data_IF_410935292255
#
_entry.id   IF_410935292255
#
_cell.length_a   1.000
_cell.length_b   1.000
_cell.length_c   1.000
_cell.angle_alpha   90.00
_cell.angle_beta   90.00
_cell.angle_gamma   90.00
#
_symmetry.space_group_name_H-M   'P 1'
#
loop_
_entity.id
_entity.type
_entity.pdbx_description
1 polymer ?
#
# COMPACT_ATOMS: atom_id res chain seq x y z
N UNK A 1 54.49 -41.46 -21.95
CA UNK A 1 53.11 -41.35 -20.64
C UNK A 1 53.62 -41.00 -19.38
N UNK A 2 53.27 -39.36 -19.49
CA UNK A 2 53.06 -38.70 -18.31
C UNK A 2 51.62 -37.81 -17.77
N UNK A 3 50.72 -38.32 -17.04
CA UNK A 3 49.69 -38.09 -16.44
C UNK A 3 49.61 -36.51 -16.35
N UNK A 4 48.29 -36.07 -16.90
CA UNK A 4 47.67 -34.45 -16.14
C UNK A 4 46.94 -35.06 -15.02
N UNK A 5 47.08 -34.56 -13.75
CA UNK A 5 46.42 -33.99 -12.78
C UNK A 5 45.51 -33.23 -13.15
N UNK A 6 44.43 -33.46 -13.64
CA UNK A 6 42.97 -32.25 -13.18
C UNK A 6 42.70 -31.99 -12.06
N UNK A 7 43.48 -31.07 -11.22
CA UNK A 7 42.75 -30.34 -10.27
C UNK A 7 41.34 -29.66 -10.25
N UNK A 8 40.52 -30.23 -9.55
CA UNK A 8 39.02 -29.63 -9.60
C UNK A 8 38.74 -28.66 -8.93
N UNK A 9 38.71 -27.47 -8.71
CA UNK A 9 38.51 -26.57 -7.59
C UNK A 9 36.73 -26.30 -7.61
N UNK A 10 36.66 -26.99 -6.58
CA UNK A 10 34.70 -26.96 -5.75
C UNK A 10 34.78 -25.47 -5.34
N UNK A 11 34.04 -24.14 -6.24
CA UNK A 11 33.33 -23.31 -5.78
C UNK A 11 32.49 -23.74 -4.65
N UNK A 12 32.71 -23.61 -3.05
CA UNK A 12 31.70 -23.69 -1.87
C UNK A 12 31.08 -22.25 -2.75
N UNK A 13 30.00 -22.14 -3.44
CA UNK A 13 29.21 -20.75 -3.32
C UNK A 13 27.92 -20.56 -2.17
N UNK A 14 28.29 -19.84 -0.76
CA UNK A 14 27.52 -19.70 0.29
C UNK A 14 26.19 -19.28 -0.56
N UNK A 15 25.09 -19.78 -0.30
CA UNK A 15 24.05 -19.31 -1.05
C UNK A 15 23.52 -18.09 0.47
N UNK A 16 23.96 -16.91 -0.17
CA UNK A 16 23.50 -15.77 -0.25
C UNK A 16 21.72 -15.95 0.12
N UNK A 17 21.25 -16.33 0.86
CA UNK A 17 19.72 -16.17 0.93
C UNK A 17 19.64 -14.34 0.81
N UNK A 18 19.35 -14.04 -0.57
CA UNK A 18 18.60 -12.69 -0.79
C UNK A 18 17.86 -12.75 -0.16
N UNK A 19 17.19 -12.24 1.07
CA UNK A 19 16.46 -12.38 1.63
C UNK A 19 15.29 -11.50 0.58
N UNK A 20 14.43 -11.70 -0.11
CA UNK A 20 13.44 -11.26 -1.17
C UNK A 20 12.30 -10.76 -0.34
N UNK A 21 12.06 -9.43 -0.90
CA UNK A 21 11.32 -8.75 -1.02
C UNK A 21 10.01 -9.27 -0.14
N UNK A 22 9.39 -9.37 1.13
CA UNK A 22 8.39 -9.98 1.23
C UNK A 22 6.96 -9.48 1.00
N UNK A 23 6.99 -8.17 0.92
CA UNK A 23 6.26 -7.11 0.55
C UNK A 23 6.04 -6.04 0.27
N UNK A 24 5.47 -5.71 -1.20
CA UNK A 24 5.16 -4.46 -1.75
C UNK A 24 3.75 -3.84 -1.00
N UNK A 25 4.02 -2.90 -0.61
CA UNK A 25 2.52 -2.08 0.01
C UNK A 25 2.74 -0.63 -0.41
N UNK A 26 1.83 -0.48 -1.47
CA UNK A 26 1.11 0.84 -1.77
C UNK A 26 -0.14 1.38 -1.41
N UNK A 27 0.27 2.26 -0.66
CA UNK A 27 -0.83 3.31 0.18
C UNK A 27 -1.78 3.92 -0.42
N UNK A 28 -2.67 4.08 -0.68
CA UNK A 28 -2.99 5.16 -1.27
C UNK A 28 -4.46 5.80 -0.85
N UNK A 29 -4.41 6.84 -0.97
CA UNK A 29 -5.16 7.84 -0.19
C UNK A 29 -6.40 8.78 -0.80
N UNK A 30 -7.21 8.76 -0.68
CA UNK A 30 -8.72 9.20 -1.12
C UNK A 30 -8.36 11.05 -0.71
N UNK A 31 -7.86 11.86 -1.56
CA UNK A 31 -8.14 13.09 -1.85
C UNK A 31 -9.40 13.93 -2.27
N UNK A 32 -10.34 13.62 -2.71
CA UNK A 32 -11.41 13.69 -2.87
C UNK A 32 -11.98 15.17 -2.51
N UNK A 33 -13.10 15.58 -3.05
CA UNK A 33 -13.68 16.89 -3.15
C UNK A 33 -14.26 16.14 -1.35
N UNK A 34 -14.92 15.61 -0.70
CA UNK A 34 -15.87 15.08 0.77
C UNK A 34 -14.58 14.96 1.13
N UNK A 35 -13.17 15.28 1.19
CA UNK A 35 -11.71 14.78 2.56
C UNK A 35 -11.91 16.50 2.66
N UNK A 36 -11.87 16.80 3.75
CA UNK A 36 -11.22 18.68 4.04
C UNK A 36 -9.81 18.36 4.38
N UNK A 37 -8.88 19.74 4.55
CA UNK A 37 -8.09 20.10 4.96
C UNK A 37 -7.71 19.58 6.38
N UNK A 38 -8.56 19.46 7.49
CA UNK A 38 -7.93 18.69 8.34
C UNK A 38 -7.99 17.37 8.09
N UNK A 39 -8.86 16.71 7.50
CA UNK A 39 -9.36 15.35 7.29
C UNK A 39 -7.98 14.97 6.58
N UNK A 40 -7.55 15.32 6.04
CA UNK A 40 -5.96 15.16 5.12
C UNK A 40 -5.22 14.98 6.21
N UNK A 41 -5.54 16.18 6.74
CA UNK A 41 -4.65 16.19 7.95
C UNK A 41 -3.94 14.90 8.77
N UNK A 42 -5.24 14.43 8.87
CA UNK A 42 -5.31 13.13 9.61
C UNK A 42 -4.94 11.92 9.23
N UNK A 43 -4.79 11.83 7.76
CA UNK A 43 -4.51 10.80 6.79
C UNK A 43 -3.31 10.73 6.96
N UNK A 44 -2.31 12.06 6.60
CA UNK A 44 -0.97 12.07 6.27
C UNK A 44 -0.63 11.92 7.55
N UNK A 45 -0.60 12.86 8.78
CA UNK A 45 0.22 12.46 10.30
C UNK A 45 -0.53 10.75 10.85
N UNK A 46 -1.52 10.34 10.60
CA UNK A 46 -1.97 9.06 10.99
C UNK A 46 -1.36 7.95 10.39
N UNK A 47 -0.49 8.34 8.82
CA UNK A 47 0.41 7.16 7.94
C UNK A 47 1.82 7.45 9.16
N UNK A 48 2.25 8.21 8.71
CA UNK A 48 3.44 8.86 9.32
C UNK A 48 3.45 8.30 10.92
N UNK A 49 2.65 8.41 11.84
CA UNK A 49 2.50 8.10 13.32
C UNK A 49 2.82 6.64 13.01
N UNK A 50 2.01 5.99 12.09
CA UNK A 50 1.90 4.39 12.01
C UNK A 50 2.91 3.70 11.43
N UNK A 51 3.99 4.17 10.48
CA UNK A 51 5.18 4.23 10.13
C UNK A 51 6.40 4.04 11.69
N UNK A 52 5.96 4.77 12.47
CA UNK A 52 7.14 5.15 13.11
C UNK A 52 6.60 3.89 14.57
N UNK A 53 5.69 3.41 14.49
CA UNK A 53 5.42 2.31 15.18
C UNK A 53 6.48 1.07 15.04
N UNK A 54 6.53 0.62 16.78
CA UNK A 54 7.69 -0.46 16.36
C UNK A 54 7.81 -2.01 15.73
N UNK A 55 5.94 -2.22 15.95
CA UNK A 55 5.97 -3.26 15.21
C UNK A 55 5.79 -3.37 13.56
N UNK A 56 5.33 -2.12 13.06
CA UNK A 56 5.57 -1.65 11.73
C UNK A 56 6.70 -1.54 11.38
N UNK A 57 7.62 -1.27 12.09
CA UNK A 57 9.16 -1.03 11.54
C UNK A 57 10.18 -2.31 11.42
N UNK A 58 9.76 -3.12 12.50
CA UNK A 58 10.27 -4.97 12.87
C UNK A 58 10.21 -5.23 11.77
N UNK A 59 8.49 -5.34 11.42
CA UNK A 59 7.80 -6.13 10.41
C UNK A 59 8.96 -5.65 8.99
N UNK A 60 8.95 -4.30 8.64
CA UNK A 60 9.43 -3.74 7.81
C UNK A 60 10.56 -4.12 7.36
N UNK A 61 11.42 -3.96 8.46
CA UNK A 61 12.78 -4.07 8.26
C UNK A 61 12.72 -5.67 7.67
N UNK A 62 12.41 -6.77 8.66
CA UNK A 62 13.01 -8.06 8.72
C UNK A 62 12.64 -8.45 7.30
N UNK A 63 11.37 -8.18 7.01
CA UNK A 63 10.63 -8.62 5.55
C UNK A 63 11.11 -7.52 4.03
N UNK A 64 12.24 -6.94 4.52
CA UNK A 64 12.28 -6.43 3.12
C UNK A 64 11.51 -5.42 2.68
N UNK A 65 10.68 -5.06 3.21
CA UNK A 65 9.44 -4.51 2.53
C UNK A 65 9.63 -3.03 1.48
N UNK A 66 8.85 -3.09 0.89
CA UNK A 66 8.83 -1.83 -0.09
C UNK A 66 7.34 -1.48 0.31
N UNK A 67 7.65 0.10 0.14
CA UNK A 67 6.52 1.26 0.70
C UNK A 67 6.37 2.08 -0.60
N UNK A 68 4.88 2.82 -0.97
CA UNK A 68 5.01 3.95 -1.80
C UNK A 68 3.39 4.31 -1.57
N UNK A 69 3.40 5.91 -1.24
CA UNK A 69 1.87 6.76 -1.16
C UNK A 69 1.40 6.85 -2.33
N UNK A 70 0.08 6.61 -2.70
CA UNK A 70 -0.31 7.45 -3.69
C UNK A 70 -1.80 8.48 -3.20
N UNK A 71 -1.64 9.50 -4.17
CA UNK A 71 -2.90 9.89 -3.59
C UNK A 71 -4.14 10.07 -4.65
N UNK A 72 -5.37 10.09 -4.64
CA UNK A 72 -6.30 9.65 -5.82
C UNK A 72 -7.47 10.80 -5.40
N UNK A 73 -7.93 10.79 -6.59
CA UNK A 73 -9.60 11.68 -6.49
C UNK A 73 -10.02 10.80 -8.44
N UNK A 74 -10.43 11.69 -9.14
CA UNK A 74 -11.27 11.82 -9.99
C UNK A 74 -10.31 11.06 -11.17
N UNK A 75 -10.76 11.04 -12.32
CA UNK A 75 -10.30 9.68 -13.45
C UNK A 75 -8.76 10.14 -13.65
N UNK A 76 -8.21 11.29 -14.08
CA UNK A 76 -7.07 11.77 -14.61
C UNK A 76 -6.26 12.36 -13.61
N UNK A 77 -6.67 12.10 -12.02
CA UNK A 77 -6.19 12.43 -10.56
C UNK A 77 -5.48 11.58 -9.78
N UNK A 78 -4.51 10.69 -9.98
CA UNK A 78 -3.85 10.26 -9.27
C UNK A 78 -1.96 10.51 -9.29
N UNK A 79 -1.56 10.73 -8.34
CA UNK A 79 -0.08 10.89 -8.19
C UNK A 79 0.71 9.78 -7.24
N UNK A 80 1.84 9.58 -7.64
CA UNK A 80 2.59 8.76 -6.46
C UNK A 80 3.58 9.96 -5.50
N UNK A 81 2.61 10.63 -4.49
CA UNK A 81 3.39 11.05 -3.35
C UNK A 81 4.46 10.89 -3.08
N UNK A 82 4.81 9.82 -2.72
CA UNK A 82 5.86 8.96 -2.22
C UNK A 82 6.25 7.88 -2.92
N UNK A 83 7.68 7.63 -3.92
CA UNK A 83 8.18 7.14 -4.56
C UNK A 83 8.24 5.68 -3.65
N UNK A 84 8.31 4.33 -4.38
CA UNK A 84 8.86 3.10 -3.74
C UNK A 84 10.30 3.40 -3.02
N UNK A 85 10.30 3.32 -1.82
CA UNK A 85 11.12 3.25 -0.64
C UNK A 85 11.49 1.89 -0.30
N UNK A 86 12.30 1.16 -0.54
CA UNK A 86 12.77 -0.26 -0.56
C UNK A 86 13.12 0.36 1.32
N UNK A 87 12.90 -0.78 2.35
CA UNK A 87 13.19 -0.75 3.31
C UNK A 87 13.87 -1.88 3.89
N UNK A 88 15.46 -1.66 3.98
CA UNK A 88 16.31 -2.26 4.86
C UNK A 88 16.74 -1.78 6.57
N UNK A 89 16.41 -0.83 6.38
CA UNK A 89 16.96 -0.53 7.84
C UNK A 89 15.79 0.30 8.49
N UNK A 90 15.22 0.78 9.67
CA UNK A 90 14.52 1.44 10.26
C UNK A 90 14.73 3.21 9.80
N UNK A 91 16.27 3.36 9.32
CA UNK A 91 16.28 5.05 8.86
C UNK A 91 15.96 5.18 7.68
N UNK A 92 15.25 4.05 6.82
CA UNK A 92 14.39 4.28 5.61
C UNK A 92 12.83 4.19 6.09
N UNK A 93 12.61 3.45 7.12
CA UNK A 93 11.04 3.98 7.21
C UNK A 93 10.86 5.44 7.93
N UNK A 94 11.89 6.05 8.77
CA UNK A 94 12.28 7.01 9.53
C UNK A 94 11.98 8.16 8.55
N UNK A 95 12.61 8.00 6.86
CA UNK A 95 12.53 8.84 6.23
C UNK A 95 11.20 8.70 5.15
N UNK A 96 10.65 7.66 5.28
CA UNK A 96 9.05 7.12 4.85
C UNK A 96 8.57 8.24 5.58
N UNK A 97 7.88 8.28 6.72
CA UNK A 97 7.58 8.51 7.66
C UNK A 97 7.53 9.85 7.77
N UNK A 98 8.52 10.71 7.66
CA UNK A 98 8.73 11.98 7.13
C UNK A 98 8.58 12.80 6.27
N UNK A 99 8.50 12.02 4.59
CA UNK A 99 7.82 12.14 3.53
C UNK A 99 6.60 11.80 3.57
N UNK A 100 5.93 10.98 4.02
CA UNK A 100 4.39 10.79 4.57
C UNK A 100 3.77 12.39 5.33
N UNK A 101 4.27 12.87 6.20
CA UNK A 101 3.95 14.11 6.89
C UNK A 101 3.98 15.11 5.80
N UNK A 102 5.10 15.34 5.21
CA UNK A 102 5.22 16.59 4.76
C UNK A 102 5.00 16.76 3.17
N UNK A 103 4.14 15.43 2.64
CA UNK A 103 3.37 15.35 1.32
C UNK A 103 2.21 15.85 1.78
N UNK A 104 2.22 16.96 0.43
CA UNK A 104 1.30 17.91 0.14
C UNK A 104 -0.36 17.31 -0.57
N UNK A 105 -1.55 18.02 -0.51
CA UNK A 105 -2.69 17.36 -0.72
C UNK A 105 -2.28 17.63 -2.41
N UNK A 106 -2.78 16.89 -3.25
CA UNK A 106 -2.00 16.55 -4.74
C UNK A 106 -2.98 17.34 -5.31
N UNK A 107 -4.85 17.25 -4.81
CA UNK A 107 -6.03 17.50 -5.70
C UNK A 107 -7.05 17.97 -4.78
N UNK A 108 -7.80 18.78 -5.11
CA UNK A 108 -8.93 19.33 -4.67
C UNK A 108 -9.78 19.34 -5.34
N UNK A 109 -11.17 19.49 -4.88
CA UNK A 109 -12.48 20.12 -5.78
C UNK A 109 -12.64 18.93 -6.93
N UNK A 110 -12.49 17.63 -6.67
CA UNK A 110 -12.44 16.88 -7.26
C UNK A 110 -13.34 15.34 -7.55
N UNK A 111 -13.81 14.94 -8.02
CA UNK A 111 -14.78 13.27 -7.99
C UNK A 111 -13.89 12.52 -7.14
N UNK A 112 -14.54 11.20 -7.17
CA UNK A 112 -13.83 9.95 -6.57
C UNK A 112 -14.19 8.86 -7.64
N UNK A 113 -12.92 8.54 -7.52
CA UNK A 113 -13.08 7.94 -8.94
C UNK A 113 -11.70 6.29 -8.51
N UNK A 114 -12.61 5.06 -7.33
CA UNK A 114 -11.09 3.85 -7.16
C UNK A 114 -10.91 3.32 -8.40
N UNK A 115 -11.73 3.12 -9.28
CA UNK A 115 -11.15 2.31 -10.45
C UNK A 115 -10.18 2.89 -10.92
N UNK A 116 -10.13 4.01 -10.95
CA UNK A 116 -8.71 4.31 -11.93
C UNK A 116 -7.59 4.65 -10.53
N UNK A 117 -8.00 4.54 -9.68
CA UNK A 117 -6.91 4.54 -8.46
C UNK A 117 -6.41 3.59 -8.46
N UNK A 118 -7.11 2.02 -8.34
CA UNK A 118 -7.20 0.85 -8.91
C UNK A 118 -5.61 0.38 -10.01
N UNK A 119 -6.51 1.37 -11.10
CA UNK A 119 -5.91 0.73 -12.44
C UNK A 119 -4.44 1.75 -12.30
N UNK A 120 -4.62 2.80 -11.66
CA UNK A 120 -2.80 3.47 -11.82
C UNK A 120 -2.28 2.86 -10.49
N UNK A 121 -2.61 2.21 -9.82
CA UNK A 121 -1.48 1.45 -9.07
C UNK A 121 -1.50 0.27 -9.49
N UNK A 122 -1.88 -0.52 -9.81
CA UNK A 122 -1.43 -1.34 -11.08
C UNK A 122 -0.05 -1.21 -12.01
N UNK A 123 -0.70 -0.02 -12.76
CA UNK A 123 0.74 0.23 -13.63
C UNK A 123 1.90 0.81 -12.99
N UNK A 124 2.23 0.60 -11.52
CA UNK A 124 3.38 1.40 -10.74
C UNK A 124 3.96 0.26 -10.08
N UNK A 125 3.45 -1.49 -10.19
CA UNK A 125 4.18 -2.51 -9.39
C UNK A 125 5.42 -2.83 -10.26
N UNK A 126 5.80 -2.11 -11.32
CA UNK A 126 7.44 -2.59 -12.02
C UNK A 126 8.46 -2.75 -10.97
N UNK A 127 8.96 -1.67 -10.25
CA UNK A 127 9.78 -1.52 -9.62
C UNK A 127 10.01 -2.74 -8.40
N UNK A 128 9.09 -3.07 -7.90
CA UNK A 128 8.82 -4.19 -7.18
C UNK A 128 8.54 -5.65 -7.71
N UNK A 129 8.61 -5.90 -8.42
CA UNK A 129 7.46 -7.04 -8.69
C UNK A 129 8.96 -8.17 -8.20
N UNK A 130 9.55 -8.05 -8.43
CA UNK A 130 10.57 -8.91 -7.01
C UNK A 130 9.85 -9.46 -5.50
N UNK A 131 8.75 -8.50 -5.21
CA UNK A 131 8.36 -8.67 -4.16
C UNK A 131 7.36 -10.15 -3.88
N UNK A 132 7.41 -10.86 -2.99
CA UNK A 132 6.60 -12.44 -3.08
C UNK A 132 4.77 -11.80 -2.72
N UNK A 133 4.24 -10.52 -2.27
CA UNK A 133 3.51 -10.56 -2.05
C UNK A 133 3.09 -8.35 -2.70
N UNK A 134 2.13 -7.91 -3.28
CA UNK A 134 1.83 -7.06 -3.85
C UNK A 134 0.35 -6.97 -3.22
N UNK A 135 0.57 -5.52 -2.82
CA UNK A 135 -0.99 -5.58 -1.60
C UNK A 135 -0.59 -3.73 -2.32
N UNK A 136 -2.03 -3.61 -2.47
CA UNK A 136 -2.86 -2.34 -2.96
C UNK A 136 -3.89 -2.16 -1.42
N UNK A 137 -2.97 -1.14 -0.54
CA UNK A 137 -3.85 -0.43 0.31
C UNK A 137 -4.67 0.49 0.49
N UNK A 138 -6.26 0.33 0.23
CA UNK A 138 -7.17 1.42 -0.26
C UNK A 138 -8.12 1.99 0.71
N UNK A 139 -7.57 3.33 0.84
CA UNK A 139 -8.98 4.40 1.66
C UNK A 139 -9.34 5.25 1.22
N UNK A 140 -10.70 5.53 1.33
CA UNK A 140 -11.36 6.42 1.31
C UNK A 140 -13.00 6.36 1.99
N UNK A 141 -13.26 8.18 1.43
CA UNK A 141 -14.91 7.91 2.37
C UNK A 141 -15.70 7.98 1.87
N UNK A 142 -15.90 7.39 0.40
CA UNK A 142 -17.16 7.74 -0.14
C UNK A 142 -17.41 6.70 -1.95
N UNK A 143 -18.54 6.27 -2.20
CA UNK A 143 -18.68 5.58 -2.79
C UNK A 143 -18.08 6.16 -4.45
N UNK A 144 -18.14 5.72 -5.47
CA UNK A 144 -18.13 6.47 -6.88
C UNK A 144 -18.54 7.49 -6.77
N UNK A 145 -18.38 8.43 -7.65
CA UNK A 145 -19.29 9.52 -8.08
C UNK A 145 -18.75 9.26 -9.74
N UNK A 146 -17.19 9.30 -10.09
CA UNK A 146 -17.19 9.32 -11.05
C UNK A 146 -16.16 8.39 -11.76
N UNK A 147 -15.90 8.04 -13.00
CA UNK A 147 -14.77 6.77 -13.35
C UNK A 147 -15.38 5.65 -13.91
N UNK A 148 -14.91 4.82 -13.84
CA UNK A 148 -14.63 3.27 -14.31
C UNK A 148 -15.68 2.00 -13.39
N UNK A 149 -15.57 1.20 -14.12
CA UNK A 149 -16.28 -0.16 -13.20
C UNK A 149 -15.09 -0.98 -12.32
N UNK A 150 -15.52 -0.18 -10.62
CA UNK A 150 -14.88 -0.45 -9.40
C UNK A 150 -14.60 -2.48 -9.70
N UNK A 151 -15.57 -2.97 -9.78
CA UNK A 151 -15.52 -4.55 -10.07
C UNK A 151 -14.45 -4.98 -11.00
N UNK A 152 -14.68 -4.25 -11.94
CA UNK A 152 -13.50 -4.92 -13.14
C UNK A 152 -12.09 -4.38 -12.96
N UNK A 153 -11.69 -3.27 -12.09
CA UNK A 153 -10.28 -2.82 -11.73
C UNK A 153 -9.98 -3.66 -10.86
N UNK A 154 -10.69 -4.37 -9.20
CA UNK A 154 -10.74 -5.10 -8.72
C UNK A 154 -10.05 -6.35 -9.50
N UNK A 155 -11.16 -7.42 -10.44
CA UNK A 155 -10.77 -8.65 -10.89
C UNK A 155 -9.81 -8.42 -11.53
N UNK A 156 -9.05 -6.91 -11.89
CA UNK A 156 -7.77 -7.22 -12.64
C UNK A 156 -6.94 -7.29 -12.11
N UNK A 157 -6.81 -6.52 -10.90
CA UNK A 157 -5.79 -6.68 -10.17
C UNK A 157 -6.05 -7.71 -9.10
N UNK A 158 -6.99 -9.13 -9.37
CA UNK A 158 -6.93 -10.35 -9.23
C UNK A 158 -5.92 -11.18 -9.84
N UNK A 159 -5.84 -11.21 -11.14
CA UNK A 159 -5.47 -11.29 -12.38
C UNK A 159 -4.03 -10.95 -12.20
N UNK A 160 -3.31 -10.40 -11.62
CA UNK A 160 -2.50 -9.26 -11.84
C UNK A 160 -1.56 -10.38 -10.40
N UNK A 161 -2.52 -11.21 -9.78
CA UNK A 161 -1.93 -11.50 -7.90
C UNK A 161 -1.85 -10.20 -7.30
N UNK A 162 -1.92 -9.16 -7.51
CA UNK A 162 -2.29 -8.16 -6.58
C UNK A 162 -3.49 -8.04 -5.69
N UNK A 163 -2.99 -8.36 -4.21
CA UNK A 163 -4.22 -8.35 -3.16
C UNK A 163 -4.40 -7.16 -2.70
N UNK A 164 -6.19 -6.53 -3.05
CA UNK A 164 -6.82 -5.06 -2.89
C UNK A 164 -6.92 -5.49 -0.73
N UNK A 165 -6.61 -4.67 -0.02
CA UNK A 165 -7.34 -4.41 1.41
C UNK A 165 -7.85 -2.76 1.46
N UNK A 166 -9.05 -2.69 2.44
CA UNK A 166 -9.32 -1.39 2.32
C UNK A 166 -9.58 -0.90 3.73
N UNK A 167 -9.60 0.72 4.05
CA UNK A 167 -9.99 1.37 4.84
C UNK A 167 -11.51 2.01 4.05
N UNK A 168 -12.66 1.39 5.04
CA UNK A 168 -13.55 2.30 4.73
C UNK A 168 -13.64 3.73 6.11
N UNK A 169 -13.42 4.90 5.48
CA UNK A 169 -13.91 6.13 6.29
C UNK A 169 -15.41 6.17 6.48
N UNK A 170 -16.07 5.51 7.81
CA UNK A 170 -17.76 6.29 7.75
C UNK A 170 -17.86 7.65 8.11
N UNK A 171 -19.13 8.29 7.80
CA UNK A 171 -19.59 9.50 7.79
C UNK A 171 -21.08 9.27 8.19
N UNK A 172 -21.61 9.67 9.45
CA UNK A 172 -23.15 10.09 10.03
C UNK A 172 -23.64 9.51 8.89
N UNK A 173 -24.69 8.75 8.65
CA UNK A 173 -25.78 8.24 7.60
C UNK A 173 -24.96 7.45 6.78
N UNK A 174 -23.84 7.49 6.46
CA UNK A 174 -23.34 6.47 5.05
C UNK A 174 -22.47 5.76 5.76
N UNK A 175 -22.73 3.92 5.21
CA UNK A 175 -22.13 3.15 5.88
C UNK A 175 -21.72 2.70 4.77
N UNK A 176 -20.45 3.03 4.22
CA UNK A 176 -19.80 2.70 3.02
C UNK A 176 -18.97 1.73 3.18
N UNK A 177 -18.83 0.77 4.00
CA UNK A 177 -17.12 -0.18 4.65
C UNK A 177 -18.06 -1.66 3.71
N UNK A 178 -19.63 -1.46 3.37
CA UNK A 178 -20.56 -2.34 2.51
C UNK A 178 -19.99 -2.39 1.16
N UNK A 179 -19.80 -1.20 0.56
CA UNK A 179 -19.46 -0.71 -0.72
C UNK A 179 -17.79 -1.27 -0.56
N UNK A 180 -16.99 -0.91 -0.15
CA UNK A 180 -15.33 -1.61 -0.36
C UNK A 180 -15.45 -3.28 -0.16
N UNK A 181 -16.38 -3.81 1.17
CA UNK A 181 -16.62 -5.26 0.79
C UNK A 181 -16.65 -6.05 0.09
N UNK A 182 -17.51 -5.44 -0.94
CA UNK A 182 -18.32 -6.37 -2.23
C UNK A 182 -17.78 -5.35 -3.47
N UNK A 183 -16.87 -4.64 -3.55
CA UNK A 183 -16.38 -4.02 -4.89
C UNK A 183 -15.18 -3.66 -4.98
N UNK A 184 -14.58 -3.02 -4.19
CA UNK A 184 -13.35 -2.69 -4.13
C UNK A 184 -12.21 -3.64 -3.60
N UNK A 185 -12.03 -4.57 -2.68
CA UNK A 185 -11.17 -5.23 -1.88
C UNK A 185 -11.35 -6.82 -2.76
N UNK A 186 -9.79 -7.20 -3.18
CA UNK A 186 -10.13 -8.61 -3.45
C UNK A 186 -10.60 -9.93 -3.09
N UNK A 187 -11.03 -10.96 -3.54
CA UNK A 187 -11.71 -12.54 -2.89
C UNK A 187 -10.65 -12.64 -1.30
N UNK A 188 -9.30 -12.56 -1.39
CA UNK A 188 -8.52 -12.64 -0.43
C UNK A 188 -7.97 -11.22 0.36
N UNK A 189 -8.64 -10.04 -0.28
CA UNK A 189 -8.19 -8.90 0.69
C UNK A 189 -9.29 -8.78 2.32
N UNK A 190 -9.59 -8.23 2.99
CA UNK A 190 -10.11 -7.51 3.98
C UNK A 190 -10.53 -5.57 3.68
N UNK A 191 -11.60 -5.38 4.60
CA UNK A 191 -11.74 -3.82 5.26
C UNK A 191 -11.52 -3.91 6.43
N UNK A 192 -10.86 -2.60 7.08
CA UNK A 192 -11.04 -1.71 8.22
C UNK A 192 -12.09 -0.82 7.98
N UNK A 193 -12.89 -0.32 8.76
CA UNK A 193 -13.47 0.67 9.02
C UNK A 193 -13.24 1.71 10.13
N UNK A 194 -12.77 2.92 9.52
CA UNK A 194 -12.61 4.40 10.35
C UNK A 194 -13.92 4.53 10.32
N UNK A 195 -14.63 5.06 11.81
CA UNK A 195 -15.70 5.91 12.35
C UNK A 195 -15.25 7.59 12.32
N UNK A 196 -15.32 7.64 11.06
CA UNK A 196 -14.83 9.37 10.51
C UNK A 196 -13.44 9.66 10.55
N UNK A 197 -12.75 10.47 10.06
CA UNK A 197 -11.61 10.67 9.89
C UNK A 197 -11.14 10.77 11.13
N UNK A 198 -11.26 11.34 12.48
CA UNK A 198 -10.39 10.91 13.41
C UNK A 198 -10.06 9.79 14.10
N UNK A 199 -10.59 8.59 13.67
CA UNK A 199 -10.65 7.47 13.31
C UNK A 199 -9.56 6.04 12.41
N UNK A 200 -8.81 7.33 11.82
CA UNK A 200 -8.38 6.88 10.61
C UNK A 200 -6.61 6.58 11.36
N UNK A 201 -6.04 7.48 12.42
CA UNK A 201 -4.82 6.70 12.60
C UNK A 201 -4.75 5.40 13.14
N UNK A 202 -5.81 5.20 13.90
CA UNK A 202 -6.03 3.78 14.82
C UNK A 202 -6.19 3.07 13.65
N UNK A 203 -6.96 3.32 12.45
CA UNK A 203 -7.39 1.71 11.28
C UNK A 203 -6.11 2.07 10.38
N UNK A 204 -4.95 2.90 10.13
CA UNK A 204 -4.33 2.48 8.88
C UNK A 204 -3.12 1.86 10.05
N UNK A 205 -3.00 2.30 11.04
CA UNK A 205 -2.18 1.30 12.35
C UNK A 205 -1.90 -0.24 12.03
N UNK A 206 -3.36 -0.46 12.26
CA UNK A 206 -3.85 -1.98 12.62
C UNK A 206 -3.87 -2.40 11.17
N UNK A 207 -4.53 -1.54 10.26
CA UNK A 207 -4.16 -2.41 9.11
C UNK A 207 -2.87 -2.37 8.11
N UNK A 208 -1.37 -1.78 8.20
CA UNK A 208 -0.85 -2.00 7.77
C UNK A 208 0.14 -3.13 8.61
N UNK A 209 -0.13 -3.14 9.88
CA UNK A 209 0.30 -4.55 10.61
C UNK A 209 -0.67 -5.49 9.99
N UNK A 210 -1.46 -5.60 10.15
CA UNK A 210 -1.92 -7.01 9.47
C UNK A 210 -1.73 -7.16 8.25
N UNK A 211 -1.29 -6.61 7.27
CA UNK A 211 -1.00 -6.87 5.71
C UNK A 211 0.77 -7.20 6.15
N UNK A 212 1.67 -6.72 7.03
CA UNK A 212 2.96 -6.96 7.19
C UNK A 212 2.74 -8.42 8.41
N UNK A 213 1.76 -8.44 8.80
CA UNK A 213 1.89 -9.78 9.75
C UNK A 213 1.44 -11.43 9.38
N UNK A 214 0.75 -11.33 8.27
CA UNK A 214 0.79 -12.24 7.22
C UNK A 214 1.55 -12.96 6.43
N UNK A 215 2.58 -12.64 6.77
CA UNK A 215 4.05 -13.11 6.17
C UNK A 215 4.12 -14.52 7.58
N UNK A 216 3.48 -14.92 8.47
CA UNK A 216 4.14 -16.01 9.49
C UNK A 216 2.83 -16.81 9.33
N UNK A 217 2.89 -17.77 8.34
CA UNK A 217 2.14 -18.92 8.01
C UNK A 217 2.81 -19.89 7.20
#
# INVERSE_FOLDING_TARGET
>A
MRGALLGLLACLGVPGLATACDTALMLTIDVSNSVDTAEYRLQAEGLADALTDPDIVDALVRGQGALSVVQWSGVDRQSVAVPWTRIRSALDVARLSDAARLMPRAYTLSGTAPAQAILFSLSNFGPVMDCKRRVIDISGDGTPNTGGDVAAARRQAERDGITINAIAIESMGQAITNFYARQVITRDGFVMTARMHRDYPRAIRAKILRELTRVIS
#
